data_IF_900647794607
#
_entry.id   IF_900647794607
#
_cell.length_a   1.000
_cell.length_b   1.000
_cell.length_c   1.000
_cell.angle_alpha   90.00
_cell.angle_beta   90.00
_cell.angle_gamma   90.00
#
_symmetry.space_group_name_H-M   'P 1'
#
loop_
_entity.id
_entity.type
_entity.pdbx_description
1 polymer ?
#
# COMPACT_ATOMS: atom_id res chain seq x y z
N UNK A 1 -16.36 21.62 28.37
CA UNK A 1 -17.26 20.95 27.08
C UNK A 1 -16.36 19.97 26.28
N UNK A 2 -16.67 18.72 25.88
CA UNK A 2 -15.10 18.09 25.84
C UNK A 2 -15.14 18.08 24.59
N UNK A 3 -13.62 17.75 24.16
CA UNK A 3 -13.09 17.69 22.78
C UNK A 3 -13.71 16.46 21.98
N UNK A 4 -14.52 15.51 22.05
CA UNK A 4 -15.51 14.44 21.80
C UNK A 4 -16.27 15.42 20.69
N UNK A 5 -16.68 16.49 21.41
CA UNK A 5 -17.55 17.48 20.04
C UNK A 5 -17.08 17.75 18.61
N UNK A 6 -15.84 18.52 19.06
CA UNK A 6 -15.02 18.72 18.08
C UNK A 6 -14.67 18.10 17.03
N UNK A 7 -13.71 16.86 17.95
CA UNK A 7 -13.89 15.33 16.96
C UNK A 7 -14.75 14.98 16.07
N UNK A 8 -16.22 14.73 16.71
CA UNK A 8 -17.32 14.07 16.21
C UNK A 8 -17.24 15.37 14.42
N UNK A 9 -17.16 16.92 15.26
CA UNK A 9 -17.64 18.10 13.80
C UNK A 9 -16.47 17.63 12.67
N UNK A 10 -15.47 17.69 12.88
CA UNK A 10 -14.12 17.64 12.01
C UNK A 10 -14.39 16.36 11.04
N UNK A 11 -14.83 15.38 12.33
CA UNK A 11 -14.71 13.76 11.46
C UNK A 11 -15.83 14.09 10.29
N UNK A 12 -17.04 14.64 10.69
CA UNK A 12 -18.09 14.47 9.76
C UNK A 12 -18.08 15.10 8.54
N UNK A 13 -17.49 16.77 8.97
CA UNK A 13 -17.23 17.49 7.73
C UNK A 13 -16.44 17.45 6.72
N UNK A 14 -15.24 16.79 7.14
CA UNK A 14 -14.17 15.81 6.15
C UNK A 14 -14.84 14.87 5.97
N UNK A 15 -15.74 13.73 6.90
CA UNK A 15 -16.13 12.96 5.48
C UNK A 15 -17.27 13.18 4.54
N UNK A 16 -17.76 14.18 4.42
CA UNK A 16 -19.11 15.05 3.40
C UNK A 16 -17.95 15.64 2.40
N UNK A 17 -17.31 16.46 2.62
CA UNK A 17 -15.84 16.77 2.02
C UNK A 17 -15.44 15.81 1.10
N UNK A 18 -15.01 14.31 1.29
CA UNK A 18 -14.91 13.46 0.16
C UNK A 18 -15.28 13.22 -0.53
N UNK A 19 -16.60 13.19 0.13
CA UNK A 19 -18.09 13.11 -1.13
C UNK A 19 -18.15 14.04 -2.22
N UNK A 20 -18.65 15.23 -1.25
CA UNK A 20 -18.56 16.22 -2.33
C UNK A 20 -18.00 17.08 -2.64
N UNK A 21 -16.34 17.05 -2.48
CA UNK A 21 -15.39 17.72 -3.04
C UNK A 21 -15.01 19.07 -2.48
N UNK A 22 -16.27 19.62 -1.57
CA UNK A 22 -15.80 21.07 -0.94
C UNK A 22 -14.97 20.93 0.29
N UNK A 23 -13.51 20.87 0.34
CA UNK A 23 -12.79 20.85 1.26
C UNK A 23 -12.67 22.54 1.87
N UNK A 24 -13.34 23.17 0.90
CA UNK A 24 -12.83 24.55 1.57
C UNK A 24 -13.88 25.09 2.74
N UNK A 25 -15.42 24.68 2.61
CA UNK A 25 -15.89 24.32 3.39
C UNK A 25 -15.56 23.84 5.03
N UNK A 26 -15.13 22.73 4.62
CA UNK A 26 -14.35 21.45 5.94
C UNK A 26 -13.23 22.51 6.66
N UNK A 27 -12.15 23.16 5.76
CA UNK A 27 -11.24 23.91 6.32
C UNK A 27 -11.72 24.98 6.82
N UNK A 28 -12.64 26.06 6.43
CA UNK A 28 -13.47 26.97 7.43
C UNK A 28 -13.83 26.23 8.70
N UNK A 29 -14.53 25.22 8.83
CA UNK A 29 -15.08 24.34 9.86
C UNK A 29 -13.60 23.97 10.90
N UNK A 30 -12.93 23.44 10.20
CA UNK A 30 -11.56 23.20 10.80
C UNK A 30 -10.98 24.68 11.69
N UNK A 31 -10.80 25.84 11.27
CA UNK A 31 -10.32 26.89 11.53
C UNK A 31 -11.19 27.60 12.61
N UNK A 32 -12.90 27.26 12.75
CA UNK A 32 -13.68 27.52 13.60
C UNK A 32 -13.47 26.89 14.93
N UNK A 33 -12.96 25.57 14.76
CA UNK A 33 -12.81 24.73 16.12
C UNK A 33 -11.39 25.39 16.58
N UNK A 34 -10.62 25.20 16.13
CA UNK A 34 -8.85 25.45 16.31
C UNK A 34 -9.24 27.23 16.94
N UNK A 35 -9.95 28.14 16.74
CA UNK A 35 -10.37 29.05 17.20
C UNK A 35 -11.11 29.52 18.82
N UNK A 36 -11.98 27.76 19.00
CA UNK A 36 -12.59 27.63 20.18
C UNK A 36 -11.87 26.72 21.21
N UNK A 37 -11.16 26.04 20.28
CA UNK A 37 -10.72 24.22 20.93
C UNK A 37 -8.86 24.74 20.57
N UNK A 38 -8.29 25.77 21.34
CA UNK A 38 -6.58 25.86 20.08
C UNK A 38 -5.87 24.86 20.59
N UNK A 39 -6.44 23.45 21.79
CA UNK A 39 -5.58 22.33 22.10
C UNK A 39 -6.49 21.17 21.10
N UNK A 40 -7.12 21.33 20.25
CA UNK A 40 -7.59 20.36 19.68
C UNK A 40 -6.54 19.74 18.44
N UNK A 41 -6.14 18.68 18.64
CA UNK A 41 -5.37 18.19 17.35
C UNK A 41 -5.96 17.76 16.02
N UNK A 42 -7.29 17.10 16.30
CA UNK A 42 -8.03 16.93 15.22
C UNK A 42 -8.07 17.53 14.65
N UNK A 43 -8.85 19.00 14.68
CA UNK A 43 -8.81 20.38 14.07
C UNK A 43 -7.95 20.91 13.46
N UNK A 44 -6.36 20.55 13.87
CA UNK A 44 -5.26 20.72 13.17
C UNK A 44 -4.98 19.69 11.59
N UNK A 45 -5.15 18.23 12.02
CA UNK A 45 -5.15 17.64 11.51
C UNK A 45 -6.13 17.88 9.83
N UNK A 46 -7.31 17.87 10.27
CA UNK A 46 -8.70 18.01 9.86
C UNK A 46 -7.96 19.45 8.53
N UNK A 47 -7.27 20.15 9.11
CA UNK A 47 -7.27 21.62 8.40
C UNK A 47 -5.73 21.20 7.38
N UNK A 48 -5.19 20.12 7.80
CA UNK A 48 -3.56 20.01 7.22
C UNK A 48 -4.55 18.98 5.86
N UNK A 49 -4.94 18.05 5.99
CA UNK A 49 -5.96 17.26 5.05
C UNK A 49 -6.63 18.20 4.58
N UNK A 50 -7.33 19.08 4.76
CA UNK A 50 -7.93 19.93 3.82
C UNK A 50 -7.29 21.07 2.57
N UNK A 51 -6.08 21.70 3.60
CA UNK A 51 -5.05 22.30 2.88
C UNK A 51 -4.11 21.02 1.54
N UNK A 52 -4.01 19.92 2.12
CA UNK A 52 -3.65 19.14 0.64
C UNK A 52 -4.28 19.26 -0.51
N UNK A 53 -5.97 18.55 0.30
CA UNK A 53 -6.83 18.41 -0.82
C UNK A 53 -7.15 19.63 -1.40
N UNK A 54 -7.10 20.72 -1.43
CA UNK A 54 -7.36 22.00 -2.22
C UNK A 54 -6.12 22.00 -2.64
N UNK A 55 -4.58 21.80 -2.76
CA UNK A 55 -3.68 21.85 -3.56
C UNK A 55 -2.87 23.25 -2.91
N UNK A 56 -2.83 23.74 -1.16
CA UNK A 56 -2.42 24.69 -0.57
C UNK A 56 -1.37 23.96 0.19
N UNK A 57 0.12 23.77 -0.85
CA UNK A 57 1.20 23.08 -0.22
C UNK A 57 1.81 23.71 0.66
N UNK A 58 1.94 25.30 0.22
CA UNK A 58 3.15 25.97 1.14
C UNK A 58 1.79 26.53 2.40
N UNK A 59 0.98 26.55 2.51
CA UNK A 59 0.14 26.85 3.68
C UNK A 59 0.06 25.48 4.30
N UNK A 60 0.01 24.40 3.82
CA UNK A 60 -0.29 23.26 4.89
C UNK A 60 1.51 22.88 5.32
N UNK A 61 2.39 22.88 4.84
CA UNK A 61 3.96 23.51 5.47
C UNK A 61 4.05 24.46 6.28
N UNK A 62 3.58 25.80 5.69
CA UNK A 62 3.76 26.74 7.27
C UNK A 62 2.69 26.11 8.51
N UNK A 63 1.97 25.54 8.38
CA UNK A 63 0.79 25.34 9.21
C UNK A 63 1.42 23.87 10.33
N UNK A 64 2.54 23.07 9.87
CA UNK A 64 3.09 21.90 10.38
C UNK A 64 4.08 23.03 10.71
N UNK A 65 5.14 23.98 10.28
CA UNK A 65 5.96 24.86 10.63
C UNK A 65 5.92 25.43 12.23
N UNK A 66 4.39 26.16 12.03
CA UNK A 66 4.09 26.77 12.82
C UNK A 66 3.13 25.97 14.05
N UNK A 67 2.39 24.96 13.87
CA UNK A 67 1.97 24.20 14.66
C UNK A 67 2.86 22.75 16.08
N UNK A 68 3.25 22.88 16.59
CA UNK A 68 4.21 22.05 17.81
C UNK A 68 4.21 20.72 17.33
N UNK A 69 4.60 19.68 17.59
CA UNK A 69 4.26 18.08 17.25
C UNK A 69 3.15 17.90 18.62
N UNK A 70 3.46 18.45 19.84
CA UNK A 70 2.03 17.99 20.90
C UNK A 70 0.62 18.39 20.68
N UNK A 71 0.73 19.73 19.07
CA UNK A 71 -1.04 20.24 19.02
C UNK A 71 -0.97 19.76 17.56
N UNK A 72 -0.18 19.08 16.69
CA UNK A 72 -0.05 18.52 14.96
C UNK A 72 -0.56 17.39 15.66
N UNK A 73 0.32 16.60 16.18
CA UNK A 73 0.52 14.81 16.07
C UNK A 73 1.93 14.88 15.44
N UNK A 74 1.56 13.44 14.98
CA UNK A 74 2.76 12.91 13.97
C UNK A 74 2.15 12.83 12.57
N UNK A 75 2.95 13.67 11.56
CA UNK A 75 2.49 14.04 10.43
C UNK A 75 4.24 13.89 9.61
N UNK A 76 4.66 13.08 9.79
CA UNK A 76 5.97 12.58 8.91
C UNK A 76 5.55 12.66 7.51
N UNK A 77 4.80 11.57 7.13
CA UNK A 77 4.01 11.37 5.84
C UNK A 77 3.55 12.36 4.99
N UNK A 78 2.20 13.25 5.94
CA UNK A 78 1.55 13.99 4.77
C UNK A 78 3.18 15.18 4.94
N UNK A 79 4.30 15.45 5.97
CA UNK A 79 4.92 16.50 5.55
C UNK A 79 5.96 16.47 4.07
N UNK A 80 6.04 14.61 3.97
CA UNK A 80 7.06 14.67 3.09
C UNK A 80 5.99 13.88 1.63
N UNK A 81 4.50 14.02 1.70
CA UNK A 81 4.25 14.33 0.25
C UNK A 81 3.95 15.49 -0.04
N UNK A 82 3.47 16.57 1.25
CA UNK A 82 3.66 18.04 1.04
C UNK A 82 5.54 18.36 -0.04
N UNK A 83 6.30 17.78 0.74
CA UNK A 83 7.64 18.23 -0.34
C UNK A 83 7.43 17.45 -1.57
N UNK A 84 7.10 16.63 -1.61
CA UNK A 84 7.38 16.06 -2.73
C UNK A 84 6.26 16.47 -4.17
N UNK A 85 5.03 17.04 -3.66
CA UNK A 85 3.90 18.00 -4.12
C UNK A 85 5.06 19.23 -4.74
N UNK A 86 5.36 19.56 -4.10
CA UNK A 86 6.93 20.74 -3.87
C UNK A 86 8.03 20.62 -4.46
N UNK A 87 8.12 19.44 -5.19
CA UNK A 87 9.50 19.23 -6.03
C UNK A 87 10.56 19.21 -5.21
N UNK A 88 10.25 19.35 -3.73
CA UNK A 88 11.41 19.44 -3.10
C UNK A 88 12.17 17.99 -2.58
N UNK A 89 12.71 17.18 -3.31
CA UNK A 89 12.59 15.67 -3.50
C UNK A 89 13.65 15.71 -2.02
N UNK A 90 14.88 15.95 -1.52
CA UNK A 90 15.59 15.70 -0.80
C UNK A 90 14.70 16.01 0.39
N UNK A 91 14.29 16.87 0.47
CA UNK A 91 13.73 16.87 1.98
C UNK A 91 12.27 16.36 2.33
N UNK A 92 11.83 15.48 1.33
CA UNK A 92 11.05 14.45 1.06
C UNK A 92 11.38 13.29 1.55
N UNK A 93 12.50 12.72 0.92
CA UNK A 93 13.09 11.78 1.37
C UNK A 93 13.52 11.79 2.99
N UNK A 94 14.11 12.85 3.62
CA UNK A 94 14.79 13.02 5.09
C UNK A 94 13.16 13.15 5.66
N UNK A 95 11.77 13.34 5.34
CA UNK A 95 10.55 13.30 5.97
C UNK A 95 10.15 11.87 5.89
N UNK A 96 10.46 11.09 4.91
CA UNK A 96 9.70 9.41 4.77
C UNK A 96 10.71 9.01 5.83
N UNK A 97 11.76 9.19 5.90
CA UNK A 97 12.82 8.72 6.88
C UNK A 97 12.83 8.99 8.55
N UNK A 98 11.45 9.56 8.65
CA UNK A 98 10.86 9.69 10.30
C UNK A 98 9.54 8.64 10.01
N UNK A 99 8.93 8.32 8.75
CA UNK A 99 8.07 7.51 8.88
C UNK A 99 8.20 6.11 9.86
N UNK A 100 6.77 5.47 9.91
CA UNK A 100 7.46 3.58 10.12
C UNK A 100 7.49 3.27 9.18
N UNK A 101 8.81 2.32 9.02
CA UNK A 101 8.95 1.35 8.03
C UNK A 101 8.07 1.00 7.41
N UNK A 102 7.48 0.09 8.23
CA UNK A 102 5.69 -0.44 7.99
C UNK A 102 4.73 0.06 7.19
N UNK A 103 4.84 1.88 7.09
CA UNK A 103 4.10 2.93 6.59
C UNK A 103 3.79 2.76 4.66
N UNK A 104 3.15 1.20 4.42
CA UNK A 104 2.74 1.13 3.22
C UNK A 104 2.72 2.51 2.26
N UNK A 105 1.88 3.96 2.24
CA UNK A 105 2.13 4.84 2.02
C UNK A 105 3.20 5.61 1.56
N UNK A 106 3.94 5.38 2.85
CA UNK A 106 5.64 5.76 2.85
C UNK A 106 6.01 5.53 2.05
N UNK A 107 6.20 4.37 2.08
CA UNK A 107 6.84 3.02 0.86
C UNK A 107 6.53 3.33 -0.49
N UNK A 108 5.35 3.52 -1.36
CA UNK A 108 4.55 3.67 -2.14
C UNK A 108 5.05 5.24 -2.23
N UNK A 109 5.14 6.57 -1.90
CA UNK A 109 5.95 7.86 -1.90
C UNK A 109 7.40 7.37 -2.00
N UNK A 110 8.20 6.61 -1.17
CA UNK A 110 9.37 6.48 -1.78
C UNK A 110 9.82 6.09 -2.98
N UNK A 111 9.27 5.15 -3.73
CA UNK A 111 9.37 4.19 -4.22
C UNK A 111 9.26 5.28 -5.88
N UNK A 112 8.13 6.42 -5.61
CA UNK A 112 8.21 7.45 -6.61
C UNK A 112 8.73 8.61 -6.54
N UNK A 113 9.76 8.97 -5.70
CA UNK A 113 10.95 9.42 -5.16
C UNK A 113 11.91 9.00 -5.94
N UNK A 114 12.32 7.93 -5.71
CA UNK A 114 13.21 7.16 -6.16
C UNK A 114 13.28 6.65 -7.96
N UNK A 115 12.10 6.73 -7.93
CA UNK A 115 11.85 7.07 -10.04
C UNK A 115 12.43 8.02 -10.74
N UNK A 116 11.51 9.59 -9.72
CA UNK A 116 11.88 11.17 -10.19
C UNK A 116 13.17 11.21 -10.31
N UNK A 117 14.34 10.37 -9.08
CA UNK A 117 15.93 10.57 -8.93
C UNK A 117 16.59 9.91 -9.78
N UNK A 118 15.76 8.76 -10.71
CA UNK A 118 16.74 8.18 -11.56
C UNK A 118 17.44 6.91 -10.97
N UNK A 119 16.75 6.08 -9.46
CA UNK A 119 17.41 5.37 -8.61
C UNK A 119 16.25 4.47 -8.93
N UNK A 120 16.41 3.83 -10.31
CA UNK A 120 15.14 2.96 -10.95
C UNK A 120 15.27 1.75 -10.19
N UNK A 121 16.61 0.95 -9.52
CA UNK A 121 16.51 -0.42 -9.29
C UNK A 121 16.18 -0.38 -7.58
N UNK A 122 16.64 0.44 -6.57
CA UNK A 122 15.72 1.05 -5.17
C UNK A 122 14.12 1.64 -5.60
N UNK A 123 13.83 2.03 -6.40
CA UNK A 123 11.84 1.80 -6.66
C UNK A 123 11.38 0.68 -6.90
N UNK A 124 12.15 -0.21 -7.79
CA UNK A 124 11.60 -1.83 -8.36
C UNK A 124 11.65 -2.38 -6.97
N UNK A 125 12.76 -2.39 -6.24
CA UNK A 125 12.83 -3.32 -5.03
C UNK A 125 11.43 -3.01 -4.30
N UNK A 126 11.67 -1.71 -3.95
CA UNK A 126 10.21 -1.16 -2.99
C UNK A 126 8.96 -1.56 -3.88
N UNK A 127 8.58 -1.58 -4.98
CA UNK A 127 7.29 -1.46 -5.71
C UNK A 127 7.14 -3.35 -5.90
N UNK A 128 8.13 -4.10 -6.03
CA UNK A 128 8.51 -5.57 -5.73
C UNK A 128 7.72 -6.19 -4.34
N UNK A 129 8.56 -5.43 -3.60
CA UNK A 129 7.90 -6.01 -1.77
C UNK A 129 6.46 -5.58 -1.87
N UNK A 130 5.99 -4.14 -2.00
CA UNK A 130 4.67 -3.79 -1.92
C UNK A 130 3.78 -4.41 -2.53
N UNK A 131 4.10 -4.94 -4.00
CA UNK A 131 2.99 -5.90 -4.92
C UNK A 131 3.13 -7.33 -4.10
N UNK A 132 4.06 -7.38 -3.59
CA UNK A 132 4.19 -9.40 -2.80
C UNK A 132 3.44 -9.21 -1.49
N UNK A 133 3.77 -8.02 -0.12
CA UNK A 133 3.56 -8.17 0.98
C UNK A 133 2.09 -7.22 1.10
N UNK A 134 1.47 -6.49 -0.15
CA UNK A 134 0.11 -5.65 0.10
C UNK A 134 -0.75 -5.57 -0.74
N UNK A 135 -2.17 -5.97 -0.14
CA UNK A 135 -3.24 -5.24 -1.14
C UNK A 135 -4.22 -4.63 -1.00
N UNK A 136 -4.33 -3.38 -1.91
CA UNK A 136 -5.34 -2.47 -1.82
C UNK A 136 -5.98 -2.20 -2.78
N UNK A 137 -6.82 -1.17 -2.96
CA UNK A 137 -7.53 -0.54 -4.14
C UNK A 137 -6.21 0.06 -5.10
N UNK A 138 -5.12 0.14 -4.78
CA UNK A 138 -4.17 0.81 -5.35
C UNK A 138 -3.19 -0.39 -5.79
N UNK A 139 -3.82 -1.34 -6.26
CA UNK A 139 -3.21 -2.20 -6.82
C UNK A 139 -2.78 -2.49 -8.40
N UNK A 140 -3.53 -2.08 -9.16
CA UNK A 140 -3.34 -1.88 -10.21
C UNK A 140 -2.20 -0.44 -10.71
N UNK A 141 -2.79 0.45 -9.95
CA UNK A 141 -1.83 1.81 -10.16
C UNK A 141 0.10 1.51 -9.73
N UNK A 142 0.27 0.64 -8.74
CA UNK A 142 1.16 -0.10 -8.21
C UNK A 142 1.60 -1.13 -9.00
N UNK A 143 1.10 -2.04 -9.85
CA UNK A 143 1.54 -2.73 -11.18
C UNK A 143 2.08 -1.58 -12.37
N UNK A 144 1.55 -0.77 -12.73
CA UNK A 144 1.64 0.14 -13.45
C UNK A 144 2.66 0.98 -12.99
N UNK A 145 3.10 1.43 -12.06
CA UNK A 145 4.15 1.78 -11.96
C UNK A 145 5.24 1.01 -11.35
N UNK A 146 5.64 0.24 -10.95
CA UNK A 146 6.31 -1.15 -11.52
C UNK A 146 6.59 -1.52 -12.85
N UNK A 147 5.49 -1.69 -13.68
CA UNK A 147 6.18 -1.56 -14.94
C UNK A 147 6.82 -0.63 -15.59
N UNK A 148 6.28 0.73 -15.32
CA UNK A 148 7.52 1.54 -15.97
C UNK A 148 8.58 1.71 -15.49
N UNK A 149 8.90 1.38 -14.04
CA UNK A 149 10.00 0.97 -13.64
C UNK A 149 11.14 0.20 -14.44
N UNK A 150 10.54 -0.94 -14.55
CA UNK A 150 11.31 -1.84 -15.16
C UNK A 150 11.36 -1.74 -16.88
N UNK A 151 10.61 -0.87 -17.45
CA UNK A 151 10.67 -0.57 -18.83
C UNK A 151 11.67 0.60 -18.59
N UNK A 152 11.86 1.60 -17.94
CA UNK A 152 13.32 1.96 -17.96
C UNK A 152 14.57 1.78 -17.20
N UNK A 153 14.65 0.51 -16.78
CA UNK A 153 15.68 -0.28 -16.47
C UNK A 153 16.54 -1.12 -17.60
N UNK A 154 15.09 -1.53 -18.28
CA UNK A 154 15.10 -2.39 -19.71
C UNK A 154 16.14 -1.16 -20.39
N UNK A 155 15.46 -0.06 -20.54
CA UNK A 155 16.15 1.32 -21.72
C UNK A 155 17.60 1.34 -21.47
N UNK A 156 17.68 1.33 -19.95
CA UNK A 156 19.36 1.28 -19.17
C UNK A 156 20.30 0.32 -19.91
N UNK A 157 19.68 -0.72 -20.06
CA UNK A 157 20.10 -2.08 -20.70
C UNK A 157 20.53 -3.11 -19.74
N UNK A 158 19.67 -2.70 -18.29
CA UNK A 158 19.62 -3.34 -17.33
C UNK A 158 18.49 -5.12 -17.28
N UNK A 159 18.99 -5.66 -17.61
CA UNK A 159 18.09 -6.71 -17.67
C UNK A 159 17.32 -7.45 -16.35
N UNK A 160 16.09 -7.00 -16.27
CA UNK A 160 15.44 -7.68 -15.08
C UNK A 160 15.22 -8.95 -15.19
N UNK A 161 14.78 -10.08 -14.16
CA UNK A 161 13.93 -11.59 -14.43
C UNK A 161 12.81 -11.14 -14.84
N UNK A 162 12.04 -11.28 -15.63
CA UNK A 162 10.48 -10.98 -15.76
C UNK A 162 9.91 -11.51 -15.16
N UNK A 163 8.77 -11.25 -14.52
CA UNK A 163 7.83 -11.03 -13.31
C UNK A 163 6.83 -12.30 -13.53
N UNK A 164 7.03 -13.48 -14.64
CA UNK A 164 6.47 -14.71 -14.40
C UNK A 164 6.80 -15.54 -13.06
N UNK A 165 7.61 -14.72 -12.17
CA UNK A 165 8.21 -15.38 -10.95
C UNK A 165 7.85 -14.71 -9.91
N UNK A 166 7.18 -13.60 -10.18
CA UNK A 166 7.16 -12.68 -8.86
C UNK A 166 5.61 -12.68 -8.44
N UNK A 167 4.67 -13.35 -8.90
CA UNK A 167 3.30 -13.79 -7.96
C UNK A 167 3.63 -14.54 -6.68
N UNK A 168 3.65 -14.52 -5.38
CA UNK A 168 4.14 -14.85 -4.28
C UNK A 168 2.92 -16.21 -4.16
N UNK A 169 3.20 -17.16 -3.67
CA UNK A 169 2.06 -18.53 -3.42
C UNK A 169 0.50 -17.79 -2.46
N UNK A 170 0.67 -16.74 -1.83
CA UNK A 170 -0.51 -16.11 -1.35
C UNK A 170 -1.34 -15.24 -2.44
N UNK A 171 -0.64 -14.72 -3.18
CA UNK A 171 -1.28 -13.96 -3.96
C UNK A 171 -1.71 -14.60 -5.05
N UNK A 172 -1.31 -16.56 -5.91
CA UNK A 172 -1.18 -17.48 -6.12
C UNK A 172 -2.77 -18.34 -5.73
N UNK A 173 -2.77 -18.32 -4.19
CA UNK A 173 -4.33 -19.09 -3.69
C UNK A 173 -4.90 -17.73 -3.28
N UNK A 174 -4.41 -16.71 -3.23
CA UNK A 174 -5.89 -16.12 -3.08
C UNK A 174 -6.77 -15.60 -4.29
N UNK A 175 -5.53 -15.77 -5.76
CA UNK A 175 -6.21 -15.75 -7.02
C UNK A 175 -7.33 -16.96 -7.59
N UNK A 176 -6.52 -17.95 -6.87
CA UNK A 176 -7.49 -19.63 -6.68
C UNK A 176 -8.71 -19.43 -6.05
N UNK A 177 -8.54 -18.86 -4.91
CA UNK A 177 -9.72 -18.60 -4.22
C UNK A 177 -10.50 -17.62 -4.99
N UNK A 178 -10.57 -17.04 -5.46
CA UNK A 178 -11.61 -16.20 -6.62
C UNK A 178 -12.22 -17.01 -7.60
N UNK A 179 -11.25 -17.31 -8.38
CA UNK A 179 -11.55 -18.64 -9.62
C UNK A 179 -12.64 -19.70 -8.98
N UNK A 180 -12.32 -19.92 -7.55
CA UNK A 180 -13.12 -21.37 -7.20
C UNK A 180 -14.76 -20.37 -6.71
N UNK A 181 -14.63 -19.28 -6.08
CA UNK A 181 -16.03 -18.85 -6.30
C UNK A 181 -16.75 -18.58 -8.06
N UNK A 182 -15.76 -18.15 -8.64
CA UNK A 182 -16.01 -17.86 -10.01
C UNK A 182 -16.38 -19.23 -10.66
N UNK A 183 -16.34 -20.33 -9.87
CA UNK A 183 -16.18 -21.50 -10.47
C UNK A 183 -15.48 -22.15 -11.82
N UNK A 184 -14.38 -21.49 -11.69
CA UNK A 184 -13.63 -21.84 -13.03
C UNK A 184 -12.40 -22.34 -12.44
N UNK A 185 -12.71 -23.73 -12.06
CA UNK A 185 -11.88 -24.59 -11.60
C UNK A 185 -10.58 -24.91 -12.56
N UNK A 186 -10.55 -24.83 -13.90
CA UNK A 186 -9.34 -25.13 -14.30
C UNK A 186 -8.06 -23.82 -13.94
N UNK A 187 -8.18 -23.04 -14.12
CA UNK A 187 -7.60 -21.73 -13.98
C UNK A 187 -7.59 -21.20 -12.22
N UNK A 188 -7.88 -21.95 -11.50
CA UNK A 188 -7.78 -22.12 -10.30
C UNK A 188 -6.92 -23.32 -9.69
N UNK A 189 -7.28 -24.12 -10.11
CA UNK A 189 -6.30 -25.49 -10.41
C UNK A 189 -4.62 -24.89 -10.68
N UNK A 190 -4.42 -24.31 -11.75
CA UNK A 190 -3.01 -23.58 -12.33
C UNK A 190 -2.43 -22.83 -11.43
N UNK A 191 -3.54 -21.92 -10.87
CA UNK A 191 -3.07 -21.00 -9.95
C UNK A 191 -2.56 -22.16 -8.77
N UNK A 192 -3.14 -22.32 -7.72
CA UNK A 192 -3.08 -23.60 -6.74
C UNK A 192 -1.43 -24.00 -7.45
N UNK A 193 -1.34 -24.85 -8.19
CA UNK A 193 -0.20 -25.84 -8.75
C UNK A 193 1.30 -24.85 -8.84
N UNK A 194 0.90 -23.11 -9.33
CA UNK A 194 1.66 -22.48 -8.99
C UNK A 194 2.37 -21.98 -7.43
N UNK A 195 0.93 -21.70 -6.74
CA UNK A 195 1.13 -21.43 -5.16
C UNK A 195 1.73 -22.22 -4.71
N UNK A 196 1.54 -24.06 -4.74
CA UNK A 196 2.58 -25.15 -3.90
C UNK A 196 4.30 -24.54 -4.28
N UNK A 197 4.07 -24.80 -5.73
CA UNK A 197 5.31 -24.53 -6.49
C UNK A 197 6.45 -23.73 -5.42
N UNK A 198 5.78 -22.48 -5.29
CA UNK A 198 6.22 -20.77 -5.35
C UNK A 198 6.43 -21.09 -3.90
N UNK A 199 5.18 -21.80 -2.71
CA UNK A 199 5.47 -22.20 -1.55
C UNK A 199 6.58 -22.72 -1.17
N UNK A 200 6.86 -23.98 -1.88
CA UNK A 200 7.86 -24.86 -2.18
C UNK A 200 9.53 -24.39 -1.69
N UNK A 201 9.61 -23.45 -2.65
CA UNK A 201 10.43 -22.78 -3.85
C UNK A 201 11.07 -22.08 -2.06
N UNK A 202 10.12 -21.02 -1.96
CA UNK A 202 10.24 -19.94 -0.73
C UNK A 202 10.98 -20.78 0.28
N UNK A 203 10.49 -22.05 1.13
CA UNK A 203 10.64 -22.15 2.66
C UNK A 203 11.55 -23.04 2.12
N UNK A 204 11.95 -23.89 1.03
CA UNK A 204 13.46 -24.28 0.98
C UNK A 204 14.48 -23.53 0.85
N UNK A 205 14.18 -22.18 0.17
CA UNK A 205 15.56 -20.98 0.24
C UNK A 205 15.67 -20.39 2.27
N UNK A 206 14.44 -21.01 2.68
CA UNK A 206 14.51 -20.53 3.79
C UNK A 206 15.35 -21.52 5.04
N UNK A 207 15.41 -22.81 4.06
CA UNK A 207 16.37 -23.91 4.87
C UNK A 207 15.70 -25.04 5.84
N UNK A 208 14.35 -24.97 5.62
CA UNK A 208 13.49 -25.95 6.41
C UNK A 208 13.86 -27.26 5.75
N UNK A 209 13.32 -28.17 6.33
CA UNK A 209 13.18 -29.47 5.91
C UNK A 209 11.66 -29.99 5.48
N UNK A 210 12.03 -30.64 4.57
CA UNK A 210 10.87 -31.22 3.66
C UNK A 210 9.66 -31.70 4.71
N UNK A 211 9.89 -32.36 6.34
CA UNK A 211 8.31 -32.50 6.78
C UNK A 211 7.78 -31.21 7.00
N UNK A 212 8.72 -30.41 7.56
CA UNK A 212 7.89 -28.80 7.92
C UNK A 212 7.80 -28.04 6.27
N UNK A 213 8.29 -28.05 5.57
CA UNK A 213 7.74 -27.88 3.99
C UNK A 213 6.28 -28.59 3.93
N UNK A 214 6.02 -29.78 3.76
CA UNK A 214 5.16 -30.32 3.59
C UNK A 214 3.83 -29.93 4.77
N UNK A 215 4.18 -29.78 5.85
CA UNK A 215 3.26 -29.32 6.87
C UNK A 215 2.39 -27.72 6.16
N UNK A 216 3.00 -26.90 5.97
CA UNK A 216 3.08 -25.80 5.53
C UNK A 216 2.00 -25.75 4.42
N UNK A 217 2.47 -26.73 3.29
CA UNK A 217 1.52 -27.10 2.21
C UNK A 217 0.00 -27.20 2.51
N UNK A 218 -0.24 -28.05 3.53
CA UNK A 218 -1.15 -28.84 3.74
C UNK A 218 -2.61 -28.26 3.27
N UNK A 219 -2.23 -26.59 3.35
CA UNK A 219 -3.95 -25.82 3.28
C UNK A 219 -3.86 -25.65 1.72
N UNK A 220 -2.55 -25.52 1.29
CA UNK A 220 -2.93 -25.22 -0.42
C UNK A 220 -3.39 -26.67 -1.45
N UNK A 221 -2.95 -27.75 -1.00
CA UNK A 221 -3.27 -28.38 -1.26
C UNK A 221 -4.57 -29.63 -0.34
N UNK A 222 -5.29 -28.90 0.44
CA UNK A 222 -6.86 -29.41 0.18
C UNK A 222 -7.52 -28.53 -0.20
N UNK A 223 -7.28 -27.31 -0.53
CA UNK A 223 -8.03 -26.41 -1.72
C UNK A 223 -7.80 -27.19 -3.21
N UNK A 224 -6.39 -27.85 -3.62
CA UNK A 224 -6.33 -27.95 -4.97
C UNK A 224 -6.76 -29.53 -5.13
N UNK A 225 -6.82 -30.15 -3.88
CA UNK A 225 -8.29 -31.75 -3.74
C UNK A 225 -9.27 -31.12 -3.74
N UNK A 226 -9.66 -29.91 -3.29
CA UNK A 226 -11.48 -29.69 -3.91
C UNK A 226 -11.88 -29.21 -5.06
N UNK A 227 -10.84 -28.65 -6.09
CA UNK A 227 -11.14 -28.41 -7.43
C UNK A 227 -10.81 -29.43 -8.19
N UNK A 228 -9.92 -30.27 -7.72
CA UNK A 228 -9.64 -31.79 -8.17
C UNK A 228 -11.01 -32.77 -8.52
N UNK A 229 -11.33 -32.50 -7.15
CA UNK A 229 -12.92 -33.16 -7.18
C UNK A 229 -14.12 -32.55 -7.66
N UNK A 230 -13.94 -30.94 -7.74
CA UNK A 230 -15.24 -30.15 -8.68
C UNK A 230 -14.73 -30.50 -10.35
N UNK A 231 -14.10 -30.71 -10.94
CA UNK A 231 -13.45 -30.91 -11.52
C UNK A 231 -13.63 -32.70 -12.17
N UNK A 232 -13.79 -33.60 -11.58
CA UNK A 232 -14.02 -35.68 -11.77
C UNK A 232 -12.72 -35.88 -11.49
N UNK A 233 -11.67 -34.74 -11.41
CA UNK A 233 -10.39 -35.41 -11.74
C UNK A 233 -9.66 -35.83 -9.72
N UNK A 234 -10.54 -36.79 -9.49
CA UNK A 234 -10.28 -36.97 -7.83
C UNK A 234 -9.47 -37.74 -7.33
N UNK A 235 -8.66 -38.46 -8.71
CA UNK A 235 -7.91 -39.63 -8.66
C UNK A 235 -6.46 -38.83 -8.32
N UNK A 236 -6.43 -37.73 -9.15
CA UNK A 236 -4.90 -37.13 -8.76
C UNK A 236 -4.91 -36.16 -7.49
N UNK A 237 -5.97 -36.27 -6.73
CA UNK A 237 -5.59 -35.41 -5.35
C UNK A 237 -4.83 -36.59 -4.28
N UNK A 238 -4.23 -37.78 -4.64
CA UNK A 238 -3.25 -38.41 -3.79
C UNK A 238 -1.83 -38.04 -3.89
N UNK A 239 -1.43 -36.85 -4.86
CA UNK A 239 0.34 -36.49 -5.63
C UNK A 239 0.26 -35.33 -5.39
#
# INVERSE_FOLDING_TARGET
MTSEGGLRQCLTDLSRADTSGDYQKALQAANRIIRRYPKEQYAFKCKLVCLIQLAMYDDALTLLKKTPPNQMGECAFEKAYILYRLERNDEALEALAACDPKDHRALELKAQLCYRLDQFQEALDIFRDLLRNHSDSYDDERKANYLAVQAQLEAMGIKQQTASDSETFEQLYNTACQLIEAGNYEKALSNLDKAINACRNTLSDEGLDEEEIEDELAMLRVQRAFVLHKLGRSQESKQ
#
